data_IF_033477084235
#
_entry.id   IF_033477084235
#
_cell.length_a   1.000
_cell.length_b   1.000
_cell.length_c   1.000
_cell.angle_alpha   90.00
_cell.angle_beta   90.00
_cell.angle_gamma   90.00
#
_symmetry.space_group_name_H-M   'P 1'
#
loop_
_entity.id
_entity.type
_entity.pdbx_description
1 polymer ?
#
# COMPACT_ATOMS: atom_id res chain seq x y z
N UNK A 1 2.50 4.27 -11.58
CA UNK A 1 2.36 6.04 -11.48
C UNK A 1 3.38 6.23 -10.23
N UNK A 2 4.41 7.18 -10.41
CA UNK A 2 5.16 8.28 -9.74
C UNK A 2 4.03 9.17 -9.04
N UNK A 3 3.40 9.24 -8.02
CA UNK A 3 2.35 9.85 -7.51
C UNK A 3 3.68 10.67 -6.60
N UNK A 4 4.08 12.08 -6.76
CA UNK A 4 4.79 13.16 -5.92
C UNK A 4 4.56 13.01 -4.78
N UNK A 5 3.56 13.04 -4.10
CA UNK A 5 3.44 13.17 -2.89
C UNK A 5 2.24 12.53 -2.30
N UNK A 6 2.02 11.68 -1.68
CA UNK A 6 1.40 10.70 -0.53
C UNK A 6 0.38 11.55 0.54
N UNK A 7 -0.72 12.36 0.37
CA UNK A 7 -1.10 12.70 1.32
C UNK A 7 -0.37 12.13 3.28
N UNK A 8 -0.46 13.02 4.00
CA UNK A 8 0.52 12.27 5.35
C UNK A 8 -0.76 11.59 6.33
N UNK A 9 -1.80 12.09 6.23
CA UNK A 9 -2.79 10.71 6.79
C UNK A 9 -3.29 9.51 5.79
N UNK A 10 -2.60 9.87 4.83
CA UNK A 10 -2.54 8.44 3.86
C UNK A 10 -1.27 7.44 4.76
N UNK A 11 -0.45 8.06 4.71
CA UNK A 11 0.84 7.58 4.47
C UNK A 11 0.92 7.11 6.31
N UNK A 12 0.01 7.40 7.44
CA UNK A 12 0.08 6.61 8.83
C UNK A 12 -0.66 5.99 8.84
N UNK A 13 -1.83 5.36 7.85
CA UNK A 13 -2.71 4.62 7.69
C UNK A 13 -1.91 2.96 7.45
N UNK A 14 -2.52 2.02 8.69
CA UNK A 14 -1.94 0.77 8.26
C UNK A 14 -2.65 0.02 6.72
N UNK A 15 -2.41 -1.08 6.18
CA UNK A 15 -3.15 -1.65 5.03
C UNK A 15 -4.35 -2.08 5.06
N UNK A 16 -4.50 -2.37 6.72
CA UNK A 16 -6.07 -2.53 6.99
C UNK A 16 -7.03 -1.21 7.08
N UNK A 17 -6.53 -0.50 7.74
CA UNK A 17 -7.02 0.74 7.67
C UNK A 17 -7.28 1.44 6.34
N UNK A 18 -6.54 1.71 5.23
CA UNK A 18 -6.37 1.79 3.76
C UNK A 18 -7.43 0.85 3.33
N UNK A 19 -7.65 -0.19 3.31
CA UNK A 19 -8.43 -1.58 2.32
C UNK A 19 -9.79 -0.63 3.04
N UNK A 20 -10.21 -0.85 4.42
CA UNK A 20 -11.46 -0.63 4.98
C UNK A 20 -12.09 1.02 4.33
N UNK A 21 -10.99 2.47 4.32
CA UNK A 21 -11.76 3.00 3.52
C UNK A 21 -11.80 3.13 1.97
N UNK A 22 -10.93 2.27 1.35
CA UNK A 22 -11.15 1.72 0.32
C UNK A 22 -12.71 1.60 -0.15
N UNK A 23 -13.41 0.41 0.49
CA UNK A 23 -14.33 -0.28 0.30
C UNK A 23 -15.43 0.92 1.00
N UNK A 24 -14.82 1.94 1.74
CA UNK A 24 -16.64 2.66 1.92
C UNK A 24 -16.58 3.63 0.86
N UNK A 25 -15.13 4.18 0.21
CA UNK A 25 -15.34 5.08 -0.94
C UNK A 25 -15.90 3.99 -2.25
N UNK A 26 -15.55 2.77 -2.42
CA UNK A 26 -16.22 2.43 -3.62
C UNK A 26 -17.72 2.22 -3.14
N UNK A 27 -18.36 1.94 -2.14
CA UNK A 27 -19.83 2.03 -2.08
C UNK A 27 -20.49 3.71 -2.18
N UNK A 28 -19.51 4.45 -1.93
CA UNK A 28 -19.93 5.86 -2.31
C UNK A 28 -19.91 6.03 -3.84
N UNK A 29 -18.99 5.40 -4.43
CA UNK A 29 -18.75 5.93 -5.79
C UNK A 29 -19.96 4.71 -6.90
N UNK A 30 -20.46 3.76 -6.29
CA UNK A 30 -21.13 2.91 -6.55
C UNK A 30 -23.21 3.42 -6.30
N UNK A 31 -22.89 4.42 -5.45
CA UNK A 31 -24.17 5.34 -5.09
C UNK A 31 -24.56 6.45 -6.11
N UNK A 32 -26.01 6.28 -6.70
CA UNK A 32 -26.36 7.24 -7.70
C UNK A 32 -26.69 8.37 -7.25
N UNK A 33 -26.35 8.57 -6.06
CA UNK A 33 -26.88 9.93 -5.66
C UNK A 33 -25.95 10.69 -5.63
N UNK A 34 -24.18 10.92 -5.65
CA UNK A 34 -23.03 11.49 -5.40
C UNK A 34 -22.61 12.38 -6.79
N UNK A 35 -22.59 13.32 -6.56
CA UNK A 35 -22.46 14.62 -7.86
C UNK A 35 -20.58 14.34 -8.24
N UNK A 36 -20.67 14.81 -9.23
CA UNK A 36 -19.25 14.59 -9.80
C UNK A 36 -18.45 15.26 -9.34
N UNK A 37 -18.02 16.00 -8.56
CA UNK A 37 -17.31 16.75 -7.60
C UNK A 37 -16.90 16.09 -6.25
N UNK A 38 -18.20 15.46 -5.99
CA UNK A 38 -16.98 14.24 -4.97
C UNK A 38 -16.89 12.79 -5.00
N UNK A 39 -17.28 13.12 -6.23
CA UNK A 39 -17.05 11.49 -6.97
C UNK A 39 -15.17 11.39 -7.13
N UNK A 40 -14.78 12.47 -8.04
CA UNK A 40 -13.68 12.93 -8.76
C UNK A 40 -12.80 12.91 -7.23
N UNK A 41 -13.05 13.89 -6.09
CA UNK A 41 -12.06 13.44 -4.93
C UNK A 41 -12.15 12.01 -4.03
N UNK A 42 -13.25 11.34 -4.36
CA UNK A 42 -13.05 9.72 -4.17
C UNK A 42 -12.39 9.44 -4.70
N UNK A 43 -12.61 9.35 -5.88
CA UNK A 43 -11.70 8.43 -6.93
C UNK A 43 -9.86 9.15 -6.48
N UNK A 44 -9.83 10.21 -6.47
CA UNK A 44 -7.81 10.70 -6.25
C UNK A 44 -7.72 9.81 -5.04
N UNK A 45 -8.60 10.16 -3.97
CA UNK A 45 -7.78 9.46 -2.53
C UNK A 45 -8.05 8.00 -2.78
N UNK A 46 -9.01 7.55 -3.25
CA UNK A 46 -8.73 5.99 -3.43
C UNK A 46 -7.16 5.31 -4.43
N UNK A 47 -6.98 6.09 -5.01
CA UNK A 47 -5.41 6.52 -6.01
C UNK A 47 -4.32 6.31 -4.75
N UNK A 48 -4.49 7.20 -4.26
CA UNK A 48 -3.45 7.35 -3.45
C UNK A 48 -3.69 6.81 -2.22
N UNK A 49 -4.34 5.40 -1.86
CA UNK A 49 -4.76 4.71 -0.66
C UNK A 49 -4.02 3.10 -1.35
N UNK A 50 -4.44 3.11 -3.01
CA UNK A 50 -3.94 2.02 -3.09
C UNK A 50 -2.91 2.15 -3.67
N UNK A 51 -2.08 3.07 -4.20
CA UNK A 51 -0.65 3.24 -4.15
C UNK A 51 0.20 2.82 -2.63
N UNK A 52 -0.30 3.37 -2.00
CA UNK A 52 0.37 3.30 -0.24
C UNK A 52 0.26 2.30 -0.16
N UNK A 53 -0.85 1.22 -0.33
CA UNK A 53 -0.60 -0.01 -0.38
C UNK A 53 0.18 -0.80 -0.90
N UNK A 54 0.15 -0.58 -2.15
CA UNK A 54 0.91 -1.18 -3.15
C UNK A 54 2.73 -1.03 -2.62
N UNK A 55 2.83 0.39 -1.61
CA UNK A 55 3.99 0.49 -1.12
C UNK A 55 4.80 -0.16 -0.18
N UNK A 56 3.73 -0.06 0.77
CA UNK A 56 3.96 -1.63 1.70
C UNK A 56 3.80 -2.92 1.49
N UNK A 57 3.14 -3.20 0.72
CA UNK A 57 3.64 -4.75 0.00
C UNK A 57 5.11 -4.72 -0.70
N UNK A 58 5.28 -3.96 -1.15
CA UNK A 58 7.15 -3.75 -2.25
C UNK A 58 7.74 -3.83 -0.68
N UNK A 59 8.00 -3.00 0.37
CA UNK A 59 8.25 -2.85 1.56
C UNK A 59 8.64 -4.05 2.06
N UNK A 60 7.83 -4.88 2.56
CA UNK A 60 7.58 -6.37 2.90
C UNK A 60 8.19 -7.50 2.33
N UNK A 61 8.27 -7.20 0.96
CA UNK A 61 8.43 -8.10 -0.12
C UNK A 61 10.49 -8.00 -0.08
N UNK A 62 10.30 -6.87 -0.27
CA UNK A 62 12.04 -6.63 -0.44
C UNK A 62 12.99 -6.75 0.98
N UNK A 63 11.87 -6.81 2.52
CA UNK A 63 12.42 -6.99 3.96
C UNK A 63 12.56 -8.73 3.46
N UNK A 64 11.73 -9.48 3.10
CA UNK A 64 11.53 -10.61 2.80
C UNK A 64 12.60 -10.87 2.42
N UNK A 65 13.18 -10.77 1.55
CA UNK A 65 14.08 -10.83 0.15
C UNK A 65 15.22 -10.89 0.99
N UNK A 66 15.47 -9.41 1.33
CA UNK A 66 16.80 -9.91 2.70
C UNK A 66 17.22 -10.84 3.38
N UNK A 67 16.34 -11.03 4.45
CA UNK A 67 16.02 -11.81 5.54
C UNK A 67 16.34 -13.32 4.98
N UNK A 68 16.16 -13.74 3.47
CA UNK A 68 16.44 -15.21 3.07
C UNK A 68 18.00 -14.66 2.73
N UNK A 69 18.30 -14.03 1.86
CA UNK A 69 20.13 -13.68 1.69
C UNK A 69 20.96 -13.57 2.76
N UNK A 70 20.18 -13.11 4.09
CA UNK A 70 21.03 -13.07 5.30
C UNK A 70 21.27 -14.59 5.62
N UNK A 71 20.58 -15.05 5.89
CA UNK A 71 20.10 -16.78 6.22
C UNK A 71 21.14 -17.49 5.08
N UNK A 72 20.93 -17.69 3.87
CA UNK A 72 21.49 -18.34 2.85
C UNK A 72 23.14 -17.70 3.08
N UNK A 73 23.55 -16.77 3.35
CA UNK A 73 25.08 -16.10 3.85
C UNK A 73 25.54 -16.83 5.05
N UNK A 74 24.89 -17.12 6.36
CA UNK A 74 24.86 -17.67 7.35
C UNK A 74 25.18 -18.83 7.48
N UNK A 75 24.53 -19.66 6.46
CA UNK A 75 24.66 -21.08 6.47
C UNK A 75 25.89 -21.23 5.62
N UNK A 76 26.28 -20.59 4.29
CA UNK A 76 27.68 -20.64 3.82
C UNK A 76 28.78 -20.76 4.43
N UNK A 77 28.63 -19.92 6.12
CA UNK A 77 29.57 -19.53 6.50
C UNK A 77 29.69 -20.97 7.69
N UNK A 78 28.63 -21.78 8.22
CA UNK A 78 28.60 -22.44 8.99
C UNK A 78 29.73 -23.70 8.43
N UNK A 79 29.61 -24.00 7.25
CA UNK A 79 30.12 -25.24 6.45
C UNK A 79 31.83 -24.72 6.16
N UNK A 80 32.05 -24.37 7.22
CA UNK A 80 34.07 -24.81 6.90
C UNK A 80 34.35 -25.91 6.88
N UNK A 81 34.64 -26.38 5.78
CA UNK A 81 35.56 -28.18 6.29
C UNK A 81 36.68 -27.79 7.24
#
# INVERSE_FOLDING_TARGET
>A
MKLKNIPEDIRTKSIKEAQNEIKEIITQLENKEINLENSIQHYNRMIHLNYHIQKQFRKKANEIKHLKLDKNKKNIIKDPK
#
